data_IF_767698693974
#
_entry.id   IF_767698693974
#
_cell.length_a   1.000
_cell.length_b   1.000
_cell.length_c   1.000
_cell.angle_alpha   90.00
_cell.angle_beta   90.00
_cell.angle_gamma   90.00
#
_symmetry.space_group_name_H-M   'P 1'
#
loop_
_entity.id
_entity.type
_entity.pdbx_description
1 polymer ?
#
# COMPACT_ATOMS: atom_id res chain seq x y z
N UNK A 1 26.09 -10.29 -9.46
CA UNK A 1 24.87 -9.89 -8.32
C UNK A 1 25.65 -9.59 -7.10
N UNK A 2 25.55 -8.10 -6.84
CA UNK A 2 26.33 -7.31 -5.76
C UNK A 2 24.94 -7.53 -4.32
N UNK A 3 25.62 -7.29 -3.36
CA UNK A 3 25.15 -8.01 -2.26
C UNK A 3 24.01 -7.11 -1.82
N UNK A 4 23.74 -5.40 -2.11
CA UNK A 4 22.69 -4.72 -2.21
C UNK A 4 21.46 -5.96 -3.29
N UNK A 5 22.05 -6.41 -4.14
CA UNK A 5 20.23 -7.47 -4.73
C UNK A 5 20.22 -8.39 -4.03
N UNK A 6 20.90 -9.42 -3.34
CA UNK A 6 20.90 -10.16 -2.26
C UNK A 6 20.23 -9.89 -1.42
N UNK A 7 20.44 -8.83 -0.99
CA UNK A 7 19.51 -8.35 0.63
C UNK A 7 17.82 -7.98 0.14
N UNK A 8 18.40 -7.43 -1.06
CA UNK A 8 16.78 -6.72 -1.22
C UNK A 8 15.86 -7.82 -1.54
N UNK A 9 16.49 -9.22 -1.94
CA UNK A 9 15.85 -10.52 -2.78
C UNK A 9 15.30 -10.66 -1.33
N UNK A 10 16.38 -11.14 -0.77
CA UNK A 10 16.07 -11.70 0.81
C UNK A 10 15.00 -10.82 2.04
N UNK A 11 15.28 -9.15 1.59
CA UNK A 11 13.68 -8.50 2.07
C UNK A 11 12.54 -8.74 1.77
N UNK A 12 12.56 -8.58 0.46
CA UNK A 12 11.41 -8.93 -0.50
C UNK A 12 10.76 -10.56 -0.11
N UNK A 13 11.77 -11.58 0.19
CA UNK A 13 11.23 -12.85 0.25
C UNK A 13 10.80 -13.13 1.91
N UNK A 14 11.15 -12.31 2.94
CA UNK A 14 10.46 -11.87 4.17
C UNK A 14 9.57 -11.37 4.46
N UNK A 15 9.09 -10.31 3.79
CA UNK A 15 8.16 -9.49 3.64
C UNK A 15 7.17 -9.95 3.03
N UNK A 16 6.70 -11.23 1.61
CA UNK A 16 5.92 -11.73 1.55
C UNK A 16 5.32 -12.63 2.16
N UNK A 17 6.24 -13.59 2.98
CA UNK A 17 6.18 -14.40 3.91
C UNK A 17 5.50 -13.90 5.13
N UNK A 18 5.73 -12.48 5.75
CA UNK A 18 4.92 -11.71 6.44
C UNK A 18 3.60 -11.99 6.25
N UNK A 19 3.70 -11.05 4.95
CA UNK A 19 2.38 -10.68 4.36
C UNK A 19 1.37 -11.98 4.08
N UNK A 20 1.41 -13.01 4.28
CA UNK A 20 0.79 -13.93 3.92
C UNK A 20 0.62 -15.03 4.96
N UNK A 21 1.75 -15.02 6.08
CA UNK A 21 1.82 -16.17 7.08
C UNK A 21 1.54 -15.16 8.82
N UNK A 22 1.20 -13.94 9.14
CA UNK A 22 1.85 -13.16 10.29
C UNK A 22 0.35 -13.63 10.74
N UNK A 23 0.46 -13.95 11.82
CA UNK A 23 -0.96 -14.33 12.76
C UNK A 23 -1.50 -13.14 13.20
N UNK A 24 -1.52 -11.97 13.08
CA UNK A 24 -1.98 -10.97 13.04
C UNK A 24 -2.57 -10.53 11.71
N UNK A 25 -4.04 -10.49 11.38
CA UNK A 25 -4.55 -10.31 10.28
C UNK A 25 -4.87 -8.83 10.22
N UNK A 26 -4.14 -8.20 10.99
CA UNK A 26 -4.49 -6.59 11.08
C UNK A 26 -2.65 -6.34 10.30
N UNK A 27 -1.87 -6.96 10.74
CA UNK A 27 -0.65 -6.80 9.90
C UNK A 27 -0.49 -7.43 8.66
N UNK A 28 -1.09 -8.70 8.47
CA UNK A 28 -1.47 -8.98 7.11
C UNK A 28 -1.81 -7.67 6.28
N UNK A 29 -2.95 -7.26 6.27
CA UNK A 29 -3.71 -6.44 5.57
C UNK A 29 -2.86 -4.93 5.45
N UNK A 30 -2.19 -4.50 6.21
CA UNK A 30 -0.94 -3.22 6.58
C UNK A 30 -0.13 -3.85 5.42
N UNK A 31 0.65 -5.15 5.41
CA UNK A 31 1.55 -5.58 4.87
C UNK A 31 1.34 -5.82 3.01
N UNK A 32 0.15 -6.38 3.35
CA UNK A 32 -0.46 -6.55 1.49
C UNK A 32 -0.70 -5.00 1.06
N UNK A 33 -1.10 -4.14 1.43
CA UNK A 33 -1.31 -2.50 1.53
C UNK A 33 -0.20 -1.74 0.98
N UNK A 34 1.12 -2.17 1.99
CA UNK A 34 2.05 -1.77 2.12
C UNK A 34 2.58 -1.62 0.59
N UNK A 35 2.62 -1.98 -0.57
CA UNK A 35 3.42 -1.84 -1.66
C UNK A 35 2.42 -1.11 -2.77
N UNK A 36 1.67 -0.62 -2.36
CA UNK A 36 0.51 0.66 -3.11
C UNK A 36 0.70 2.11 -2.69
N UNK A 37 1.50 2.56 -1.59
CA UNK A 37 1.97 3.69 -1.30
C UNK A 37 3.03 4.10 -2.10
N UNK A 38 4.23 3.27 -2.56
CA UNK A 38 5.09 3.81 -3.24
C UNK A 38 4.25 4.77 -4.72
N UNK A 39 3.24 4.37 -5.07
CA UNK A 39 2.88 4.63 -6.26
C UNK A 39 1.99 5.39 -6.07
N UNK A 40 1.20 5.10 -5.24
CA UNK A 40 0.27 6.41 -4.43
C UNK A 40 1.07 7.65 -4.58
N UNK A 41 2.06 7.69 -3.83
CA UNK A 41 2.99 8.81 -3.40
C UNK A 41 3.44 9.28 -4.83
N UNK A 42 4.06 8.17 -5.65
CA UNK A 42 4.08 8.96 -7.09
C UNK A 42 3.12 9.24 -7.95
N UNK A 43 1.99 8.84 -8.13
CA UNK A 43 1.16 9.34 -8.64
C UNK A 43 0.33 10.63 -8.14
N UNK A 44 0.57 11.17 -6.81
CA UNK A 44 0.43 12.11 -6.47
C UNK A 44 1.37 13.54 -6.16
N UNK A 45 2.48 12.71 -6.53
CA UNK A 45 3.70 14.29 -6.81
C UNK A 45 4.24 14.46 -7.54
N UNK A 46 4.43 13.44 -8.79
CA UNK A 46 5.27 13.33 -9.84
C UNK A 46 4.31 13.86 -11.06
N UNK A 47 2.75 13.91 -10.90
CA UNK A 47 2.23 14.24 -11.82
C UNK A 47 2.05 14.91 -11.99
N UNK A 48 2.59 16.23 -13.17
CA UNK A 48 2.75 17.47 -13.43
C UNK A 48 1.18 17.77 -14.09
N UNK A 49 0.06 16.91 -14.50
CA UNK A 49 -0.82 17.67 -14.97
C UNK A 49 -2.29 17.62 -14.01
N UNK A 50 -2.20 17.81 -12.96
CA UNK A 50 -3.06 17.42 -11.64
C UNK A 50 -3.35 18.64 -11.55
N UNK A 51 -4.60 18.98 -11.29
CA UNK A 51 -5.74 20.41 -11.04
C UNK A 51 -5.40 21.14 -9.74
N UNK A 52 -4.98 20.35 -9.01
CA UNK A 52 -4.16 20.80 -7.58
C UNK A 52 -2.99 22.05 -7.70
N UNK A 53 -1.70 21.31 -8.48
CA UNK A 53 -0.62 22.61 -8.91
C UNK A 53 -0.86 24.08 -9.15
N UNK A 54 -1.95 24.20 -9.75
CA UNK A 54 -2.43 25.59 -9.71
C UNK A 54 -3.15 26.52 -8.66
N UNK A 55 -3.32 25.80 -7.16
CA UNK A 55 -3.67 26.35 -6.26
C UNK A 55 -2.53 26.46 -5.01
N UNK A 56 -2.87 27.20 -4.13
CA UNK A 56 -2.51 27.70 -3.09
C UNK A 56 -1.45 26.12 -2.41
N UNK A 57 -0.30 26.64 -2.02
CA UNK A 57 0.81 25.57 -0.97
C UNK A 57 -0.13 24.56 -0.05
N UNK A 58 -0.93 25.61 0.98
CA UNK A 58 -1.59 24.51 1.66
C UNK A 58 -2.60 23.95 1.42
N UNK A 59 -3.84 24.18 -0.18
CA UNK A 59 -4.83 23.32 -0.57
C UNK A 59 -3.90 22.37 -1.41
N UNK A 60 -2.89 22.45 -1.96
CA UNK A 60 -2.05 21.43 -2.76
C UNK A 60 -1.45 20.25 -1.94
N UNK A 61 -1.38 20.54 -0.80
CA UNK A 61 -0.68 19.74 0.58
C UNK A 61 -1.92 18.80 1.17
N UNK A 62 -2.82 19.47 1.64
CA UNK A 62 -4.51 19.09 2.19
C UNK A 62 -4.81 18.33 0.91
N UNK A 63 -5.01 17.97 -0.09
CA UNK A 63 -5.29 17.53 -1.47
C UNK A 63 -4.87 16.45 -1.80
N UNK A 64 -3.24 16.34 -1.39
CA UNK A 64 -2.58 14.98 -1.70
C UNK A 64 -2.54 14.05 -0.50
N UNK A 65 -2.50 15.04 0.75
CA UNK A 65 -3.01 13.94 1.83
C UNK A 65 -4.02 13.42 1.93
N UNK A 66 -4.95 14.18 2.00
CA UNK A 66 -6.93 13.59 1.92
C UNK A 66 -6.36 12.55 0.21
N UNK A 67 -6.35 12.36 -0.93
CA UNK A 67 -6.46 11.25 -1.28
C UNK A 67 -5.06 10.07 -1.32
N UNK A 68 -3.90 10.66 -0.50
CA UNK A 68 -2.86 9.49 -0.27
C UNK A 68 -3.83 8.48 0.55
N UNK A 69 -4.70 9.47 1.87
CA UNK A 69 -5.32 8.70 2.95
C UNK A 69 -6.50 7.76 1.79
N UNK A 70 -7.25 8.20 1.03
CA UNK A 70 -8.18 7.51 0.70
C UNK A 70 -7.32 6.71 -0.78
N UNK A 71 -6.30 6.18 -1.03
CA UNK A 71 -6.16 5.44 -1.93
C UNK A 71 -6.16 4.42 -1.19
N UNK A 72 -5.22 5.06 0.48
CA UNK A 72 -4.54 3.43 1.45
C UNK A 72 -6.00 2.92 1.90
N UNK A 73 -6.65 3.60 2.07
CA UNK A 73 -8.71 2.87 2.05
C UNK A 73 -8.56 2.10 1.35
N UNK A 74 -8.85 2.75 0.27
CA UNK A 74 -9.18 1.84 -0.90
C UNK A 74 -8.61 0.98 -0.84
N UNK A 75 -6.63 0.57 -1.09
CA UNK A 75 -6.28 -0.23 -1.07
C UNK A 75 -6.48 -1.58 0.05
N UNK A 76 -6.16 -1.24 1.70
CA UNK A 76 -7.16 -1.56 2.41
C UNK A 76 -8.16 -2.76 2.39
N UNK A 77 -8.89 -1.88 1.65
CA UNK A 77 -10.42 -2.63 1.56
C UNK A 77 -10.71 -3.55 0.30
N UNK A 78 -9.41 -3.57 -0.85
CA UNK A 78 -9.94 -4.33 -1.87
C UNK A 78 -8.34 -5.41 -1.34
N UNK A 79 -7.34 -5.00 -1.02
CA UNK A 79 -6.20 -5.93 -1.29
C UNK A 79 -6.37 -6.69 0.20
N UNK A 80 -6.08 -5.55 1.28
CA UNK A 80 -6.54 -6.19 2.60
C UNK A 80 -7.63 -7.33 3.37
N UNK A 81 -9.06 -6.94 2.92
CA UNK A 81 -9.69 -7.03 3.78
C UNK A 81 -10.09 -8.53 2.63
N UNK A 82 -10.19 -8.13 1.10
CA UNK A 82 -10.73 -8.89 -0.11
C UNK A 82 -9.45 -10.39 0.19
N UNK A 83 -8.11 -10.03 0.24
CA UNK A 83 -7.19 -11.38 0.25
C UNK A 83 -7.96 -11.92 1.76
N UNK A 84 -7.70 -11.14 2.95
CA UNK A 84 -8.11 -11.93 4.12
C UNK A 84 -9.38 -12.58 4.01
N UNK A 85 -10.48 -12.41 3.44
CA UNK A 85 -11.80 -12.89 3.16
C UNK A 85 -11.64 -14.09 2.12
N UNK A 86 -10.75 -13.81 1.44
CA UNK A 86 -10.18 -14.90 0.03
C UNK A 86 -9.68 -16.14 0.99
N UNK A 87 -8.60 -15.75 1.87
CA UNK A 87 -7.72 -17.01 2.18
C UNK A 87 -8.22 -17.71 3.81
N UNK A 88 -9.35 -16.97 4.03
CA UNK A 88 -9.83 -17.30 5.25
C UNK A 88 -10.76 -18.83 5.78
N UNK A 89 -10.00 -19.74 6.40
CA UNK A 89 -10.50 -21.27 6.14
C UNK A 89 -11.43 -20.98 6.74
N UNK A 90 -12.51 -20.25 7.47
CA UNK A 90 -13.47 -20.22 8.48
C UNK A 90 -14.80 -19.98 8.15
N UNK A 91 -14.90 -19.86 6.53
CA UNK A 91 -16.07 -19.72 6.03
C UNK A 91 -17.04 -20.33 5.47
N UNK A 92 -18.28 -20.53 6.68
CA UNK A 92 -19.09 -21.03 5.92
C UNK A 92 -19.89 -19.72 5.09
N UNK A 93 -19.91 -21.06 4.30
CA UNK A 93 -21.24 -20.28 3.05
C UNK A 93 -22.43 -20.35 3.25
#
# INVERSE_FOLDING_TARGET
>A
MGALALSAIALATLYVIEAFTAPSPLLRIVLRSAPVLPVAVWTLWFDRSRPLERQAPAIRLSGRLALLLLVMVFAVALLGLGLNWLYDPKRVI
#
